data_IF_264969655506
#
_entry.id   IF_264969655506
#
_cell.length_a   1.000
_cell.length_b   1.000
_cell.length_c   1.000
_cell.angle_alpha   90.00
_cell.angle_beta   90.00
_cell.angle_gamma   90.00
#
_symmetry.space_group_name_H-M   'P 1'
#
loop_
_entity.id
_entity.type
_entity.pdbx_description
1 polymer ?
#
# COMPACT_ATOMS: atom_id res chain seq x y z
N UNK A 1 9.94 14.13 -35.88
CA UNK A 1 9.29 15.33 -35.57
C UNK A 1 9.42 15.23 -33.62
N UNK A 2 9.48 15.78 -32.50
CA UNK A 2 9.75 15.64 -31.54
C UNK A 2 8.11 15.93 -30.90
N UNK A 3 8.01 14.92 -30.21
CA UNK A 3 6.42 15.63 -29.06
C UNK A 3 6.66 16.88 -28.56
N UNK A 4 5.48 17.55 -28.27
CA UNK A 4 5.25 19.02 -28.36
C UNK A 4 5.44 18.82 -26.54
N UNK A 5 5.33 19.94 -26.46
CA UNK A 5 5.35 19.31 -24.53
C UNK A 5 3.79 19.41 -24.00
N UNK A 6 2.94 20.09 -24.71
CA UNK A 6 1.52 19.66 -24.49
C UNK A 6 1.21 18.02 -24.68
N UNK A 7 1.75 17.29 -25.39
CA UNK A 7 1.61 16.01 -25.86
C UNK A 7 2.05 15.33 -24.99
N UNK A 8 3.35 15.56 -24.61
CA UNK A 8 4.51 14.67 -23.16
C UNK A 8 2.89 15.33 -21.86
N UNK A 9 2.44 16.08 -21.75
CA UNK A 9 1.64 16.27 -20.35
C UNK A 9 0.83 15.50 -20.41
N UNK A 10 0.00 16.15 -21.97
CA UNK A 10 -1.78 15.20 -22.01
C UNK A 10 -0.63 13.27 -21.92
N UNK A 11 0.27 12.83 -22.16
CA UNK A 11 0.25 11.81 -22.11
C UNK A 11 0.71 11.01 -20.59
N UNK A 12 1.31 12.16 -19.71
CA UNK A 12 1.93 11.42 -18.47
C UNK A 12 0.48 11.67 -17.67
N UNK A 13 -0.52 12.53 -17.91
CA UNK A 13 -1.59 12.21 -17.54
C UNK A 13 -2.85 10.83 -17.96
N UNK A 14 -2.12 10.63 -19.02
CA UNK A 14 -3.55 10.12 -19.46
C UNK A 14 -2.76 8.25 -18.91
N UNK A 15 -1.76 8.30 -18.76
CA UNK A 15 -0.61 7.19 -18.26
C UNK A 15 -1.01 7.18 -16.58
N UNK A 16 -0.79 8.19 -15.66
CA UNK A 16 -1.57 8.39 -14.83
C UNK A 16 -2.90 7.90 -14.33
N UNK A 17 -3.73 8.15 -14.95
CA UNK A 17 -4.98 7.96 -15.40
C UNK A 17 -5.28 6.61 -15.42
N UNK A 18 -4.44 5.59 -16.37
CA UNK A 18 -4.53 4.25 -16.54
C UNK A 18 -4.48 3.58 -14.91
N UNK A 19 -2.96 4.14 -14.47
CA UNK A 19 -2.66 3.07 -12.95
C UNK A 19 -3.74 4.14 -11.88
N UNK A 20 -4.51 4.86 -12.06
CA UNK A 20 -5.43 5.19 -11.06
C UNK A 20 -6.94 4.31 -11.42
N UNK A 21 -7.23 3.78 -12.36
CA UNK A 21 -8.10 3.37 -12.88
C UNK A 21 -7.83 1.52 -12.84
N UNK A 22 -6.64 1.04 -12.46
CA UNK A 22 -6.52 -0.14 -12.64
C UNK A 22 -7.00 -0.96 -11.41
N UNK A 23 -7.77 -1.95 -11.71
CA UNK A 23 -8.65 -3.20 -10.77
C UNK A 23 -8.23 -3.71 -10.07
N UNK A 24 -6.86 -4.58 -10.28
CA UNK A 24 -6.09 -5.66 -9.84
C UNK A 24 -4.77 -5.38 -9.88
N UNK A 25 -4.44 -6.15 -8.23
CA UNK A 25 -2.64 -6.04 -7.92
C UNK A 25 -1.98 -5.67 -9.16
N UNK A 26 -1.63 -6.64 -9.99
CA UNK A 26 -0.60 -6.81 -10.81
C UNK A 26 -1.09 -6.36 -11.92
N UNK A 27 -2.42 -5.36 -12.22
CA UNK A 27 -2.65 -4.43 -13.50
C UNK A 27 -2.45 -3.16 -12.78
N UNK A 28 -2.49 -2.83 -11.66
CA UNK A 28 -1.44 -1.58 -10.58
C UNK A 28 -0.61 -1.43 -11.10
N UNK A 29 0.60 -2.58 -10.77
CA UNK A 29 1.86 -3.02 -10.88
C UNK A 29 2.33 -2.94 -12.38
N UNK A 30 1.73 -3.17 -13.33
CA UNK A 30 2.26 -3.07 -14.44
C UNK A 30 1.72 -1.64 -15.47
N UNK A 31 0.65 -1.03 -14.59
CA UNK A 31 0.25 0.78 -15.27
C UNK A 31 1.26 1.89 -14.61
N UNK A 32 2.08 1.76 -13.39
CA UNK A 32 2.92 2.21 -12.87
C UNK A 32 4.40 1.74 -13.17
N UNK A 33 4.72 0.41 -13.38
CA UNK A 33 5.62 0.34 -14.21
C UNK A 33 6.05 0.89 -15.61
N UNK A 34 4.89 1.36 -16.44
CA UNK A 34 5.03 1.76 -17.76
C UNK A 34 4.90 2.84 -17.31
N UNK A 35 3.95 3.57 -16.56
CA UNK A 35 4.11 5.37 -16.54
C UNK A 35 5.75 5.60 -16.22
N UNK A 36 6.34 4.83 -15.11
CA UNK A 36 7.19 5.18 -14.38
C UNK A 36 8.95 5.31 -15.55
N UNK A 37 8.59 4.49 -16.62
CA UNK A 37 9.39 4.16 -17.53
C UNK A 37 9.26 5.26 -19.11
N UNK A 38 7.96 5.67 -19.02
CA UNK A 38 7.48 6.28 -20.23
C UNK A 38 7.96 7.79 -19.76
N UNK A 39 8.26 7.88 -18.37
CA UNK A 39 8.23 9.59 -17.49
C UNK A 39 9.66 9.65 -17.07
N UNK A 40 10.72 8.56 -17.59
CA UNK A 40 12.13 8.68 -17.22
C UNK A 40 12.10 8.29 -15.85
N UNK A 41 11.77 8.00 -14.99
CA UNK A 41 11.76 7.82 -13.53
C UNK A 41 11.96 6.57 -12.96
N UNK A 42 13.09 6.83 -12.29
CA UNK A 42 13.79 5.44 -11.32
C UNK A 42 12.55 5.47 -10.22
N UNK A 43 11.91 4.39 -9.94
CA UNK A 43 11.11 4.14 -8.52
C UNK A 43 12.26 3.72 -7.17
N UNK A 44 13.35 3.63 -7.65
CA UNK A 44 14.17 2.93 -7.03
C UNK A 44 15.20 4.03 -6.58
N UNK A 45 14.99 5.25 -6.62
CA UNK A 45 15.73 6.55 -6.59
C UNK A 45 14.36 6.67 -5.37
N UNK A 46 14.03 6.62 -4.03
CA UNK A 46 12.56 7.00 -3.42
C UNK A 46 12.90 8.14 -2.37
N UNK A 47 14.02 8.64 -2.30
CA UNK A 47 14.27 9.74 -1.70
C UNK A 47 13.76 11.38 -2.65
N UNK A 48 13.74 11.05 -3.96
CA UNK A 48 13.48 12.02 -4.72
C UNK A 48 11.93 11.86 -5.55
N UNK A 49 11.36 10.89 -5.65
CA UNK A 49 11.20 9.94 -6.38
C UNK A 49 9.23 10.78 -6.38
N UNK A 50 8.98 10.75 -5.38
CA UNK A 50 8.01 11.30 -5.43
C UNK A 50 7.64 12.70 -5.90
N UNK A 51 8.81 13.95 -5.85
CA UNK A 51 8.80 14.88 -5.75
C UNK A 51 8.79 15.13 -7.44
N UNK A 52 9.73 13.69 -7.78
CA UNK A 52 9.49 13.80 -9.72
C UNK A 52 8.82 13.32 -10.64
N UNK A 53 7.85 12.61 -9.31
CA UNK A 53 6.62 12.13 -10.35
C UNK A 53 5.83 13.32 -9.93
N UNK A 54 5.77 13.91 -9.07
CA UNK A 54 4.48 14.89 -9.27
C UNK A 54 4.84 16.53 -10.08
N UNK A 55 6.05 16.10 -10.62
CA UNK A 55 6.45 17.71 -11.48
C UNK A 55 6.06 16.64 -13.00
N UNK A 56 6.51 15.54 -13.10
CA UNK A 56 6.11 15.24 -14.17
C UNK A 56 4.73 14.78 -14.11
N UNK A 57 3.81 14.97 -13.83
CA UNK A 57 2.12 14.45 -13.65
C UNK A 57 1.76 15.77 -13.55
N UNK A 58 1.57 17.01 -14.04
CA UNK A 58 1.03 18.42 -13.29
C UNK A 58 -0.12 18.92 -14.09
N UNK A 59 -1.09 17.80 -14.24
CA UNK A 59 -2.79 18.26 -14.69
C UNK A 59 -3.35 18.44 -13.57
N UNK A 60 -4.70 19.43 -13.68
CA UNK A 60 -5.94 19.97 -13.02
C UNK A 60 -6.42 18.58 -12.06
N UNK A 61 -6.51 17.42 -12.72
CA UNK A 61 -7.61 16.16 -12.78
C UNK A 61 -6.31 15.24 -11.53
N UNK A 62 -4.89 16.04 -11.01
CA UNK A 62 -4.41 15.37 -10.08
C UNK A 62 -4.16 15.91 -9.26
N UNK A 63 -4.04 17.43 -9.23
CA UNK A 63 -3.82 18.63 -8.07
C UNK A 63 -4.37 18.10 -6.78
N UNK A 64 -5.63 17.76 -6.27
CA UNK A 64 -6.36 17.59 -5.57
C UNK A 64 -5.63 16.42 -4.66
N UNK A 65 -4.75 15.28 -5.33
CA UNK A 65 -4.27 14.51 -4.98
C UNK A 65 -2.58 14.83 -3.77
N UNK A 66 -2.18 15.40 -5.17
CA UNK A 66 -0.77 16.29 -4.77
C UNK A 66 -1.29 17.35 -3.50
N UNK A 67 -1.99 17.96 -3.50
CA UNK A 67 -2.67 18.66 -2.59
C UNK A 67 -2.52 17.66 -1.00
N UNK A 68 -3.11 17.07 -0.95
CA UNK A 68 -3.28 16.07 -0.49
C UNK A 68 -2.33 15.38 0.52
N UNK A 69 -1.59 14.68 -0.14
CA UNK A 69 -0.41 13.88 0.01
C UNK A 69 0.91 14.79 0.40
N UNK A 70 0.96 16.28 -0.38
CA UNK A 70 1.83 17.21 0.20
C UNK A 70 1.23 17.64 1.82
N UNK A 71 0.41 17.59 2.24
CA UNK A 71 -0.12 18.21 3.52
C UNK A 71 0.29 16.54 4.38
N UNK A 72 0.13 15.81 4.29
CA UNK A 72 0.41 15.27 5.10
C UNK A 72 1.94 14.76 4.91
N UNK A 73 2.75 15.02 4.01
CA UNK A 73 4.19 14.64 4.63
C UNK A 73 4.77 16.03 5.05
N UNK A 74 4.02 17.04 4.95
CA UNK A 74 4.46 18.51 5.65
C UNK A 74 4.22 18.35 7.02
N UNK A 75 3.42 17.35 7.81
CA UNK A 75 3.23 17.47 9.01
C UNK A 75 4.86 17.40 9.85
N UNK A 76 5.20 17.66 11.09
CA UNK A 76 6.61 18.05 11.93
C UNK A 76 6.86 16.43 12.01
N UNK A 77 6.33 15.82 12.08
CA UNK A 77 6.55 14.29 12.75
C UNK A 77 7.49 13.82 11.75
N UNK A 78 7.49 14.28 10.09
CA UNK A 78 8.06 13.49 9.12
C UNK A 78 9.19 14.37 8.95
N UNK A 79 9.78 15.41 9.48
CA UNK A 79 10.97 16.20 9.48
C UNK A 79 10.97 16.34 8.00
N UNK A 80 10.47 16.19 7.23
CA UNK A 80 10.54 16.98 5.57
C UNK A 80 10.99 15.86 4.94
N UNK A 81 10.54 14.35 5.34
CA UNK A 81 11.16 13.27 4.72
C UNK A 81 12.82 12.76 5.28
N UNK A 82 12.90 13.13 5.85
CA UNK A 82 14.13 12.90 6.98
C UNK A 82 14.56 12.51 8.27
N UNK A 83 13.16 12.21 8.88
CA UNK A 83 13.43 11.51 10.09
C UNK A 83 13.68 10.57 10.68
N UNK A 84 13.60 9.68 9.46
CA UNK A 84 14.61 8.36 9.43
C UNK A 84 15.36 8.03 7.82
N UNK A 85 16.06 9.26 7.35
CA UNK A 85 16.41 9.01 6.22
C UNK A 85 18.09 7.91 6.86
N UNK A 86 18.06 6.96 5.44
CA UNK A 86 19.24 6.31 5.95
C UNK A 86 18.68 4.64 6.25
N UNK A 87 17.57 4.73 6.99
CA UNK A 87 16.65 3.66 7.69
C UNK A 87 15.91 2.84 6.12
N UNK A 88 17.16 1.24 6.38
CA UNK A 88 16.21 0.39 5.08
C UNK A 88 14.85 -0.79 5.93
N UNK A 89 13.70 -0.65 5.89
CA UNK A 89 12.75 -1.82 6.22
C UNK A 89 12.35 -2.22 4.99
N UNK A 90 12.14 -3.87 6.03
CA UNK A 90 11.69 -4.72 4.89
C UNK A 90 9.94 -5.05 5.79
N UNK A 91 8.44 -5.00 4.81
CA UNK A 91 7.39 -5.45 5.71
C UNK A 91 7.48 -6.21 4.66
N UNK A 92 6.69 -7.39 5.41
CA UNK A 92 6.04 -8.59 5.11
C UNK A 92 4.50 -8.79 5.25
N UNK A 93 4.04 -8.52 3.83
CA UNK A 93 2.84 -9.29 3.80
C UNK A 93 2.15 -7.35 3.46
N UNK A 94 1.18 -7.46 2.26
CA UNK A 94 0.69 -6.70 1.61
C UNK A 94 -0.40 -6.05 1.47
N UNK A 95 -1.04 -6.49 3.08
CA UNK A 95 -2.37 -5.97 3.14
C UNK A 95 -2.37 -4.96 3.96
N UNK A 96 -3.88 -4.08 4.14
CA UNK A 96 -4.31 -3.39 4.82
C UNK A 96 -3.11 -2.86 6.02
N UNK A 97 -3.06 -3.12 6.86
CA UNK A 97 -1.94 -2.98 7.48
C UNK A 97 -0.34 -2.35 7.34
N UNK A 98 -0.27 -3.66 6.36
CA UNK A 98 1.39 -3.30 6.00
C UNK A 98 1.56 -2.37 5.41
N UNK A 99 0.25 -2.39 4.10
CA UNK A 99 1.03 -1.16 2.94
C UNK A 99 0.59 0.11 3.89
N UNK A 100 -0.51 0.11 4.82
CA UNK A 100 -0.69 1.64 5.72
C UNK A 100 1.11 1.82 6.51
N UNK A 101 1.53 0.82 7.44
CA UNK A 101 3.15 0.81 7.79
C UNK A 101 3.77 1.43 6.48
N UNK A 102 4.05 1.13 5.26
CA UNK A 102 4.57 1.06 4.24
C UNK A 102 4.86 2.78 3.84
N UNK A 103 3.03 3.23 3.92
CA UNK A 103 3.36 4.68 4.16
C UNK A 103 3.85 5.69 4.80
N UNK A 104 3.35 5.76 6.03
CA UNK A 104 4.44 6.28 6.92
C UNK A 104 5.76 5.88 7.23
N UNK A 105 6.16 4.97 6.77
CA UNK A 105 7.44 4.33 6.59
C UNK A 105 8.67 5.31 5.55
N UNK A 106 7.52 5.91 4.52
CA UNK A 106 7.84 6.14 3.20
C UNK A 106 7.73 7.47 3.53
N UNK A 107 6.88 8.20 4.01
CA UNK A 107 6.83 9.34 4.92
C UNK A 107 8.04 10.04 5.74
N UNK A 108 8.26 8.95 6.21
CA UNK A 108 9.23 9.56 7.39
C UNK A 108 10.92 9.60 6.86
N UNK A 109 11.19 9.21 5.42
CA UNK A 109 12.04 9.15 4.92
C UNK A 109 13.26 7.75 4.89
N UNK A 110 12.30 6.37 5.26
CA UNK A 110 13.51 5.56 4.84
C UNK A 110 13.11 4.33 3.68
N UNK A 111 13.95 3.51 3.08
CA UNK A 111 13.95 2.61 1.72
C UNK A 111 12.76 2.11 2.73
N UNK A 112 11.40 2.19 2.20
CA UNK A 112 10.79 0.49 2.10
C UNK A 112 10.41 -0.20 1.40
N UNK A 113 10.63 -1.51 1.21
CA UNK A 113 10.25 -2.88 0.80
C UNK A 113 8.98 -3.54 1.33
N UNK A 114 8.07 -3.32 0.44
CA UNK A 114 7.00 -4.73 1.53
C UNK A 114 7.36 -5.92 -0.01
N UNK A 115 7.15 -7.36 0.68
CA UNK A 115 6.78 -8.20 -0.02
C UNK A 115 5.89 -9.02 0.29
N UNK A 116 5.15 -9.31 -0.96
CA UNK A 116 3.91 -10.09 -0.22
C UNK A 116 3.73 -11.40 -1.40
N UNK A 117 3.56 -12.61 -1.12
CA UNK A 117 3.20 -13.82 -1.01
C UNK A 117 2.30 -13.99 -2.66
N UNK A 118 1.58 -13.46 -2.81
CA UNK A 118 0.38 -13.15 -3.54
C UNK A 118 0.29 -12.32 -4.58
N UNK A 119 -0.05 -12.28 -5.83
CA UNK A 119 -0.18 -11.36 -6.95
C UNK A 119 -1.42 -10.90 -7.34
N UNK A 120 -2.72 -11.16 -6.43
CA UNK A 120 -3.80 -10.58 -6.13
C UNK A 120 -4.27 -10.55 -5.24
N UNK A 121 -5.37 -9.49 -5.00
CA UNK A 121 -6.15 -9.15 -4.38
C UNK A 121 -7.55 -9.65 -4.27
N UNK A 122 -7.79 -11.04 -3.83
CA UNK A 122 -9.15 -11.16 -3.49
C UNK A 122 -10.33 -11.32 -3.02
N UNK A 123 -10.11 -11.18 -1.83
CA UNK A 123 -10.85 -10.90 -0.60
C UNK A 123 -11.63 -9.83 -0.68
N UNK A 124 -13.01 -10.48 -0.97
CA UNK A 124 -14.50 -9.64 -1.09
C UNK A 124 -14.94 -8.91 0.25
N UNK A 125 -14.46 -9.56 1.21
CA UNK A 125 -15.29 -9.48 2.95
C UNK A 125 -15.27 -7.67 3.09
N UNK A 126 -16.29 -7.67 3.93
CA UNK A 126 -16.41 -6.28 3.86
C UNK A 126 -16.00 -5.43 5.59
N UNK A 127 -14.85 -4.56 5.50
CA UNK A 127 -14.29 -3.80 6.72
C UNK A 127 -15.03 -2.86 7.41
N UNK A 128 -15.85 -3.03 8.40
CA UNK A 128 -15.96 -1.62 9.59
C UNK A 128 -15.07 -0.74 9.31
N UNK A 129 -14.81 0.46 9.05
CA UNK A 129 -13.87 1.77 9.26
C UNK A 129 -14.42 2.43 10.50
N UNK A 130 -13.48 2.90 11.60
CA UNK A 130 -13.82 3.88 12.47
C UNK A 130 -13.88 5.37 12.07
N UNK A 131 -14.68 6.45 12.30
CA UNK A 131 -14.30 7.35 11.61
C UNK A 131 -12.98 8.30 11.77
N UNK A 132 -12.53 8.10 12.21
CA UNK A 132 -10.84 7.68 12.17
C UNK A 132 -9.96 7.49 11.27
N UNK A 133 -10.51 6.47 10.49
CA UNK A 133 -10.06 5.62 9.62
C UNK A 133 -10.17 6.35 8.42
N UNK A 134 -11.81 6.87 8.22
CA UNK A 134 -12.32 7.14 7.13
C UNK A 134 -11.40 8.67 6.69
N UNK A 135 -11.55 9.56 7.72
CA UNK A 135 -10.79 10.54 7.53
C UNK A 135 -8.98 10.50 7.43
N UNK A 136 -8.55 9.31 8.07
CA UNK A 136 -7.06 8.92 7.24
C UNK A 136 -7.03 8.56 6.05
N UNK A 137 -8.02 7.46 5.65
CA UNK A 137 -7.69 7.64 4.14
C UNK A 137 -8.64 8.44 3.14
N UNK A 138 -9.00 9.18 3.82
CA UNK A 138 -9.79 10.74 2.88
C UNK A 138 -8.47 11.10 2.70
N UNK A 139 -7.37 11.66 3.78
CA UNK A 139 -6.79 12.41 3.50
C UNK A 139 -5.23 11.73 2.82
N UNK A 140 -5.02 10.94 2.61
CA UNK A 140 -4.56 10.16 1.49
C UNK A 140 -5.30 9.86 0.04
N UNK A 141 -6.47 10.59 0.17
CA UNK A 141 -6.81 10.47 -1.18
C UNK A 141 -7.61 9.32 -2.21
N UNK A 142 -8.10 8.72 -0.78
CA UNK A 142 -9.15 7.78 -0.98
C UNK A 142 -9.87 7.73 -2.17
N UNK A 143 -10.94 8.80 -2.11
CA UNK A 143 -11.80 9.21 -3.37
C UNK A 143 -11.37 9.32 -4.85
N UNK A 144 -9.92 9.08 -4.71
CA UNK A 144 -9.24 9.78 -6.26
C UNK A 144 -9.09 8.26 -7.04
N UNK A 145 -8.49 6.96 -5.81
CA UNK A 145 -8.63 6.04 -5.99
C UNK A 145 -10.09 4.84 -6.45
N UNK A 146 -10.76 5.42 -5.57
CA UNK A 146 -12.33 4.69 -5.29
C UNK A 146 -13.15 6.05 -5.09
N UNK A 147 -13.69 6.11 -6.23
CA UNK A 147 -14.92 7.16 -5.77
C UNK A 147 -16.01 7.20 -5.12
N UNK A 148 -16.24 5.47 -5.00
CA UNK A 148 -17.18 5.46 -3.72
C UNK A 148 -17.06 5.74 -2.61
N UNK A 149 -16.15 5.61 -2.35
CA UNK A 149 -15.28 5.86 -0.88
C UNK A 149 -15.55 6.49 0.26
N UNK A 150 -17.12 5.88 1.13
CA UNK A 150 -17.66 6.38 2.27
C UNK A 150 -18.46 7.32 1.97
N UNK A 151 -18.90 7.13 0.31
CA UNK A 151 -20.23 8.26 0.04
C UNK A 151 -21.67 7.97 1.09
N UNK A 152 -21.78 9.40 1.50
CA UNK A 152 -23.29 9.41 1.96
C UNK A 152 -23.17 9.06 3.47
N UNK A 153 -23.64 8.08 4.04
CA UNK A 153 -23.37 7.61 5.42
C UNK A 153 -22.30 6.33 5.12
N UNK A 154 -22.09 5.77 4.50
CA UNK A 154 -21.27 4.45 4.07
C UNK A 154 -20.13 4.82 4.69
N UNK A 155 -19.44 3.65 6.04
CA UNK A 155 -18.39 3.65 6.81
C UNK A 155 -17.50 2.16 6.58
N UNK A 156 -17.81 1.64 5.27
CA UNK A 156 -17.15 0.15 5.31
C UNK A 156 -16.53 0.30 3.65
N UNK A 157 -15.55 -0.73 3.76
CA UNK A 157 -14.77 -0.63 2.60
C UNK A 157 -14.48 -2.68 2.37
N UNK A 158 -14.47 -2.99 0.97
CA UNK A 158 -13.75 -4.62 0.54
C UNK A 158 -12.71 -4.51 0.82
N UNK A 159 -12.08 -5.58 1.50
CA UNK A 159 -10.46 -5.87 1.86
C UNK A 159 -9.62 -5.69 0.39
N UNK A 160 -10.35 -6.02 -0.55
CA UNK A 160 -9.51 -5.78 -2.03
C UNK A 160 -9.42 -4.40 -2.29
N UNK A 161 -10.32 -3.49 -2.29
CA UNK A 161 -10.49 -2.19 -2.51
C UNK A 161 -9.45 -1.24 -1.68
N UNK A 162 -9.29 -2.04 -0.66
CA UNK A 162 -8.71 -0.86 0.91
C UNK A 162 -7.45 -1.45 0.04
N UNK A 163 -6.92 -2.45 0.12
CA UNK A 163 -5.61 -2.60 -0.51
C UNK A 163 -4.97 -2.21 -1.40
N UNK A 164 -6.29 -2.38 -3.02
CA UNK A 164 -5.82 -1.29 -4.17
C UNK A 164 -5.53 -0.04 -4.23
N UNK A 165 -5.94 0.67 -2.52
CA UNK A 165 -6.30 1.63 -2.73
C UNK A 165 -4.66 2.04 -2.17
N UNK A 166 -4.34 1.42 -0.86
CA UNK A 166 -3.23 1.62 -0.15
C UNK A 166 -1.47 1.52 -1.13
N UNK A 167 -1.69 0.32 -1.85
CA UNK A 167 -1.05 -0.34 -2.94
C UNK A 167 -0.60 1.03 -3.75
N UNK A 168 -1.97 1.47 -4.41
CA UNK A 168 -1.67 3.26 -5.49
C UNK A 168 -0.72 4.15 -4.21
N UNK A 169 -0.92 4.34 -3.19
CA UNK A 169 -0.59 5.47 -2.54
C UNK A 169 0.98 5.29 -2.22
N UNK A 170 1.03 3.87 -1.99
CA UNK A 170 2.44 3.33 -1.60
C UNK A 170 3.54 3.67 -2.35
N UNK A 171 3.15 3.14 -3.54
CA UNK A 171 3.86 3.19 -5.16
C UNK A 171 3.76 4.93 -5.24
N UNK A 172 3.18 5.38 -5.13
CA UNK A 172 3.53 7.08 -5.47
C UNK A 172 4.90 7.38 -4.50
N UNK A 173 4.55 7.14 -3.47
CA UNK A 173 5.42 7.59 -2.02
C UNK A 173 6.94 6.82 -2.45
N UNK A 174 6.66 5.90 -3.56
CA UNK A 174 8.44 5.69 -3.72
C UNK A 174 8.54 4.61 -2.95
N UNK A 175 7.64 3.76 -2.37
CA UNK A 175 7.48 2.28 -2.20
C UNK A 175 7.47 1.23 -3.08
N UNK A 176 8.88 0.29 -2.85
CA UNK A 176 8.89 -0.48 -3.48
C UNK A 176 8.33 -1.99 -3.10
N UNK A 177 7.53 -2.77 -4.17
CA UNK A 177 6.64 -3.63 -3.75
C UNK A 177 7.01 -5.16 -5.01
N UNK A 178 7.05 -5.84 -3.83
CA UNK A 178 7.39 -7.38 -5.06
C UNK A 178 6.45 -8.20 -4.39
N UNK A 179 5.57 -8.61 -5.51
CA UNK A 179 4.20 -9.77 -5.38
C UNK A 179 5.28 -11.38 -5.61
N UNK A 180 4.52 -11.96 -5.32
CA UNK A 180 5.08 -13.33 -5.56
C UNK A 180 6.21 -13.79 -4.93
N UNK A 181 6.52 -13.05 -3.95
CA UNK A 181 7.58 -13.02 -2.95
C UNK A 181 7.09 -13.76 -1.31
N UNK A 182 7.60 -15.18 -0.86
CA UNK A 182 7.23 -15.42 0.20
C UNK A 182 8.63 -15.11 0.98
N UNK A 183 8.26 -14.84 2.55
CA UNK A 183 9.22 -14.83 3.46
C UNK A 183 9.19 -16.36 4.20
N UNK A 184 10.79 -16.68 4.10
CA UNK A 184 11.13 -17.85 4.88
C UNK A 184 11.53 -17.33 6.34
N UNK A 185 12.30 -16.81 6.66
CA UNK A 185 13.11 -16.27 7.94
C UNK A 185 13.82 -15.33 7.55
N UNK A 186 14.34 -14.69 9.03
CA UNK A 186 15.29 -13.49 8.96
C UNK A 186 16.95 -14.54 8.89
N UNK A 187 17.57 -13.66 8.63
CA UNK A 187 19.16 -14.67 8.24
C UNK A 187 19.63 -13.43 9.26
N UNK A 188 20.92 -14.09 9.19
CA UNK A 188 21.80 -12.53 10.38
C UNK A 188 22.80 -12.91 9.67
N UNK A 189 23.21 -11.48 10.39
CA UNK A 189 24.86 -10.90 9.66
C UNK A 189 25.54 -12.20 10.71
N UNK A 190 26.51 -12.35 9.58
CA UNK A 190 27.73 -13.61 9.92
C UNK A 190 28.35 -12.66 11.08
N UNK A 191 28.97 -13.86 11.92
CA UNK A 191 29.95 -13.40 13.57
C UNK A 191 31.01 -13.26 13.12
N UNK A 192 31.43 -13.42 11.99
CA UNK A 192 33.27 -13.12 11.48
C UNK A 192 32.88 -12.16 10.35
N UNK A 193 32.61 -10.96 10.36
CA UNK A 193 32.58 -9.95 9.00
C UNK A 193 33.58 -8.72 9.34
N UNK A 194 34.24 -8.10 8.51
CA UNK A 194 34.83 -7.02 8.49
C UNK A 194 33.60 -5.72 8.95
N UNK A 195 34.05 -5.07 9.12
CA UNK A 195 32.89 -3.34 8.99
C UNK A 195 31.87 -3.12 8.03
N UNK A 196 32.41 -4.02 6.73
CA UNK A 196 31.37 -3.95 5.66
C UNK A 196 30.50 -4.97 5.16
N UNK A 197 30.50 -5.95 6.02
CA UNK A 197 29.83 -7.07 5.97
C UNK A 197 28.72 -7.11 5.82
N UNK A 198 27.42 -7.91 5.26
CA UNK A 198 25.57 -7.72 5.15
C UNK A 198 25.45 -7.85 5.96
N UNK A 199 24.38 -6.89 6.21
CA UNK A 199 23.56 -6.37 7.35
C UNK A 199 22.16 -7.80 7.73
N UNK A 200 21.21 -7.55 8.31
CA UNK A 200 20.30 -8.39 8.32
C UNK A 200 19.46 -8.67 6.85
N UNK A 201 19.22 -9.77 6.66
CA UNK A 201 17.91 -10.18 5.46
C UNK A 201 16.98 -11.64 5.54
N UNK A 202 16.63 -11.61 5.00
CA UNK A 202 15.61 -12.47 4.60
C UNK A 202 15.83 -13.47 3.33
N UNK A 203 15.49 -14.91 3.79
CA UNK A 203 15.45 -15.93 3.22
C UNK A 203 14.17 -15.58 2.54
N UNK A 204 13.87 -15.26 1.24
CA UNK A 204 13.31 -15.37 0.51
C UNK A 204 12.55 -16.61 -0.44
N UNK A 205 11.19 -16.66 -1.45
CA UNK A 205 11.08 -17.44 -2.14
C UNK A 205 10.57 -16.73 -3.45
N UNK A 206 10.47 -16.87 -4.23
CA UNK A 206 12.00 -18.01 -5.17
C UNK A 206 13.49 -17.24 -4.55
N UNK A 207 14.20 -18.24 -4.01
CA UNK A 207 15.39 -17.79 -3.28
C UNK A 207 16.67 -16.69 -4.81
N UNK A 208 16.53 -16.98 -6.15
CA UNK A 208 17.01 -16.39 -6.77
C UNK A 208 16.41 -14.76 -7.22
N UNK A 209 15.39 -14.60 -6.32
CA UNK A 209 14.81 -13.14 -6.43
C UNK A 209 16.17 -11.82 -5.63
N UNK A 210 16.12 -11.09 -6.78
CA UNK A 210 17.37 -10.03 -6.13
C UNK A 210 17.18 -9.40 -4.81
N UNK A 211 16.18 -9.28 -3.95
CA UNK A 211 15.73 -9.29 -2.73
C UNK A 211 16.68 -9.74 -1.47
N UNK A 212 17.20 -11.31 -2.08
CA UNK A 212 17.78 -11.90 -1.17
C UNK A 212 19.01 -11.03 -0.56
N UNK A 213 19.87 -10.38 -1.62
CA UNK A 213 20.54 -9.58 -0.96
C UNK A 213 20.38 -8.42 -0.13
N UNK A 214 18.74 -8.10 -0.09
CA UNK A 214 18.50 -6.69 0.57
C UNK A 214 18.76 -7.06 1.82
N UNK A 215 19.58 -5.91 2.26
CA UNK A 215 19.44 -5.91 3.84
C UNK A 215 18.73 -4.78 4.81
N UNK A 216 18.49 -4.70 5.34
CA UNK A 216 17.59 -4.18 6.13
C UNK A 216 17.31 -3.94 7.96
N UNK A 217 17.51 -2.49 8.78
CA UNK A 217 17.99 -2.24 9.64
C UNK A 217 16.28 -2.22 10.60
N UNK A 218 15.14 -2.61 9.86
CA UNK A 218 13.60 -2.32 10.48
C UNK A 218 13.27 -3.52 9.70
N UNK A 219 12.48 -4.44 10.45
CA UNK A 219 11.47 -5.95 10.07
C UNK A 219 10.06 -5.41 10.14
N UNK A 220 8.87 -5.74 9.55
CA UNK A 220 7.73 -5.36 10.52
C UNK A 220 7.02 -6.86 9.48
N UNK A 221 6.45 -8.04 10.48
CA UNK A 221 5.39 -8.96 10.44
C UNK A 221 3.99 -8.36 10.18
N UNK A 222 3.20 -8.11 9.06
CA UNK A 222 2.32 -7.70 8.53
C UNK A 222 1.39 -8.75 7.72
N UNK A 223 1.60 -9.98 7.73
CA UNK A 223 1.13 -11.17 7.05
C UNK A 223 -0.10 -12.01 7.81
N UNK A 224 -0.33 -11.39 9.08
CA UNK A 224 -1.57 -12.13 9.31
C UNK A 224 -1.27 -12.92 10.52
N UNK A 225 -2.89 -13.68 10.59
CA UNK A 225 -2.21 -14.27 11.71
C UNK A 225 -1.70 -15.80 11.59
N UNK A 226 -1.28 -16.48 10.27
CA UNK A 226 -0.71 -17.66 10.25
C UNK A 226 1.11 -17.21 10.36
N UNK A 227 1.80 -16.47 10.33
CA UNK A 227 2.74 -15.61 10.55
C UNK A 227 3.40 -15.40 11.38
N UNK A 228 4.79 -15.83 12.19
CA UNK A 228 4.68 -14.89 13.17
C UNK A 228 6.60 -15.13 12.95
N UNK A 229 6.92 -14.00 12.98
CA UNK A 229 8.60 -13.37 13.30
C UNK A 229 9.24 -14.39 14.54
N UNK A 230 10.15 -15.39 14.41
CA UNK A 230 11.11 -15.93 15.65
C UNK A 230 11.13 -14.79 16.29
N UNK A 231 11.44 -15.24 17.81
CA UNK A 231 11.09 -14.29 18.62
C UNK A 231 9.84 -13.89 19.65
N UNK A 232 8.59 -13.69 19.32
CA UNK A 232 7.46 -13.13 19.56
C UNK A 232 6.70 -14.30 19.97
N UNK A 233 6.67 -14.12 20.88
CA UNK A 233 5.06 -15.14 22.09
C UNK A 233 3.78 -14.89 21.85
N UNK A 234 2.88 -16.00 20.93
CA UNK A 234 1.67 -15.48 20.79
C UNK A 234 0.64 -15.58 22.56
N UNK A 235 -0.04 -15.06 22.57
CA UNK A 235 -1.01 -15.25 23.29
C UNK A 235 -2.44 -15.96 23.19
N UNK A 236 -2.58 -16.99 23.57
CA UNK A 236 -4.12 -17.82 22.75
C UNK A 236 -5.01 -17.52 23.64
N UNK A 237 -5.89 -16.70 23.62
CA UNK A 237 -7.48 -16.73 24.33
C UNK A 237 -8.47 -17.80 23.97
N UNK A 238 -8.77 -18.90 24.44
CA UNK A 238 -10.05 -19.53 24.23
C UNK A 238 -11.23 -19.36 24.83
N UNK A 239 -12.24 -18.50 24.43
CA UNK A 239 -13.41 -18.25 24.87
C UNK A 239 -14.85 -19.22 24.47
N UNK A 240 -15.75 -19.03 24.53
CA UNK A 240 -16.89 -20.10 24.21
C UNK A 240 -17.05 -20.76 22.80
N UNK A 241 -17.33 -21.99 22.17
CA UNK A 241 -17.21 -22.16 20.66
C UNK A 241 -18.61 -20.78 20.30
N UNK A 242 -17.45 -20.20 18.98
CA UNK A 242 -18.16 -19.40 18.26
C UNK A 242 -17.49 -19.53 16.60
N UNK A 243 -18.75 -19.51 16.03
CA UNK A 243 -18.77 -19.84 14.35
C UNK A 243 -19.28 -18.85 13.50
N UNK A 244 -18.22 -17.72 13.32
CA UNK A 244 -18.72 -16.61 12.34
C UNK A 244 -18.85 -17.42 10.74
N UNK A 245 -19.93 -17.17 9.52
CA UNK A 245 -20.20 -17.26 8.36
C UNK A 245 -20.10 -16.03 7.52
N UNK A 246 -19.37 -15.67 6.19
CA UNK A 246 -19.60 -14.95 5.84
C UNK A 246 -19.88 -15.03 4.72
N UNK A 247 -20.98 -14.76 4.20
CA UNK A 247 -21.44 -14.62 2.36
C UNK A 247 -21.21 -13.00 1.61
N UNK A 248 -20.97 -13.01 0.32
CA UNK A 248 -21.06 -12.05 -0.27
C UNK A 248 -21.95 -12.46 -1.50
N UNK A 249 -23.41 -11.81 -1.82
CA UNK A 249 -24.02 -11.57 -2.89
C UNK A 249 -23.49 -10.51 -3.91
N UNK A 250 -23.84 -10.87 -5.57
CA UNK A 250 -23.88 -9.89 -6.33
C UNK A 250 -24.69 -8.69 -5.98
N UNK A 251 -23.90 -7.08 -6.01
CA UNK A 251 -24.94 -5.94 -6.13
C UNK A 251 -25.04 -5.48 -7.19
N UNK A 252 -26.01 -5.15 -8.43
CA UNK A 252 -25.99 -4.39 -9.62
C UNK A 252 -26.73 -3.28 -9.57
N UNK A 253 -26.48 -2.73 -8.34
CA UNK A 253 -26.88 -1.06 -7.97
C UNK A 253 -28.17 -0.37 -8.66
N UNK A 254 -29.19 -1.43 -8.31
CA UNK A 254 -30.47 -1.21 -9.20
C UNK A 254 -31.46 -0.44 -7.76
N UNK A 255 -32.11 0.83 -8.31
CA UNK A 255 -32.69 1.58 -7.15
C UNK A 255 -33.36 0.73 -6.21
N UNK A 256 -33.86 -0.56 -6.39
CA UNK A 256 -34.19 -1.40 -5.37
C UNK A 256 -33.28 -2.02 -4.33
N UNK A 257 -32.02 -2.45 -4.93
CA UNK A 257 -31.35 -2.43 -3.61
C UNK A 257 -30.76 -1.37 -3.38
N UNK A 258 -30.63 -0.20 -3.57
CA UNK A 258 -30.10 0.69 -2.77
C UNK A 258 -30.96 1.18 -1.89
N UNK A 259 -32.00 0.70 -2.31
CA UNK A 259 -33.67 1.53 -0.34
C UNK A 259 -33.15 0.26 0.42
N UNK A 260 -32.52 -1.05 0.32
CA UNK A 260 -32.30 -1.97 1.63
C UNK A 260 -31.66 -1.26 2.43
N UNK A 261 -31.84 -0.60 3.59
CA UNK A 261 -30.84 -0.62 4.85
C UNK A 261 -30.10 -1.47 5.37
N UNK A 262 -28.94 -1.06 5.46
CA UNK A 262 -27.84 -1.52 6.36
C UNK A 262 -28.27 -2.26 7.57
N UNK A 263 -27.80 -3.57 7.92
CA UNK A 263 -27.82 -3.64 9.61
C UNK A 263 -26.33 -3.71 10.16
N UNK A 264 -26.43 -2.92 11.26
CA UNK A 264 -24.89 -2.44 11.74
C UNK A 264 -24.41 -3.10 12.50
N UNK A 265 -25.66 -4.61 12.83
CA UNK A 265 -24.83 -5.65 14.32
C UNK A 265 -25.03 -5.06 15.60
N UNK A 266 -25.20 -3.72 15.99
CA UNK A 266 -25.29 -3.32 16.93
C UNK A 266 -26.93 -3.70 17.64
N UNK A 267 -27.56 -4.04 16.53
CA UNK A 267 -28.99 -4.17 16.63
C UNK A 267 -29.02 -5.40 17.40
N UNK A 268 -28.02 -6.37 17.85
CA UNK A 268 -28.39 -7.78 18.54
C UNK A 268 -28.49 -7.75 20.06
N UNK A 269 -28.06 -6.53 20.66
CA UNK A 269 -27.75 -5.97 21.70
C UNK A 269 -28.86 -5.38 22.98
N UNK A 270 -30.00 -5.02 21.68
CA UNK A 270 -31.36 -4.18 22.02
C UNK A 270 -32.84 -4.90 21.45
#
# INVERSE_FOLDING_TARGET
>A
MGETEDERTARASQLFENFVQASTCKGTLQAFSILCRQLELDPLDHSSFYGSLKAAVSSWKVKALWTKLDKRAQQKIYSQNKACQGTRSLIIGGGPCGLRTAIELALLGCKVVVIEKRDTFSRNNVLHLWPYTIHDLRALGAKKFYGKFCAGSIDHISIRQLQLMLLKVSLILGVEVHVNVEFVKLVEPPEEQTDDGPGWRAEIRPSSHPLSDFSFDVVIGADGRRSTLDGFTRKEFRGKLAIAITANFVNRNTTAEAKVEEISGVAFIF
#
